data_IF_611037642413
#
_entry.id   IF_611037642413
#
_cell.length_a   1.000
_cell.length_b   1.000
_cell.length_c   1.000
_cell.angle_alpha   90.00
_cell.angle_beta   90.00
_cell.angle_gamma   90.00
#
_symmetry.space_group_name_H-M   'P 1'
#
loop_
_entity.id
_entity.type
_entity.pdbx_description
1 polymer ?
#
# COMPACT_ATOMS: atom_id res chain seq x y z
N UNK A 1 -9.96 -15.99 19.49
CA UNK A 1 -9.37 -14.68 19.94
C UNK A 1 -8.20 -15.09 20.61
N UNK A 2 -7.58 -13.86 19.83
CA UNK A 2 -5.79 -14.53 19.90
C UNK A 2 -5.81 -13.13 21.39
N UNK A 3 -6.26 -11.97 21.38
CA UNK A 3 -6.35 -10.87 22.17
C UNK A 3 -7.28 -9.79 21.99
N UNK A 4 -8.10 -9.19 22.57
CA UNK A 4 -9.14 -8.24 22.73
C UNK A 4 -8.14 -7.05 23.25
N UNK A 5 -8.99 -5.82 22.35
CA UNK A 5 -8.27 -4.44 22.77
C UNK A 5 -9.30 -3.19 23.26
N UNK A 6 -9.18 -2.66 24.25
CA UNK A 6 -10.14 -1.59 24.47
C UNK A 6 -10.63 -0.97 23.13
N UNK A 7 -11.54 -0.15 22.80
CA UNK A 7 -11.76 0.58 21.87
C UNK A 7 -11.20 1.88 21.52
N UNK A 8 -10.75 1.44 20.39
CA UNK A 8 -9.23 2.72 19.99
C UNK A 8 -9.39 3.00 18.26
N UNK A 9 -8.79 4.05 18.15
CA UNK A 9 -8.93 4.42 16.42
C UNK A 9 -7.50 3.44 15.72
N UNK A 10 -8.11 2.60 14.89
CA UNK A 10 -8.02 1.75 13.79
C UNK A 10 -6.46 2.35 13.00
N UNK A 11 -7.13 3.85 12.82
CA UNK A 11 -5.98 4.90 12.46
C UNK A 11 -4.90 5.70 13.12
N UNK A 12 -4.68 5.10 14.45
CA UNK A 12 -3.80 5.35 15.25
C UNK A 12 -2.70 4.72 15.01
N UNK A 13 -1.15 5.58 14.65
CA UNK A 13 -0.60 4.72 14.64
C UNK A 13 0.52 3.68 15.87
N UNK A 14 0.13 4.22 17.30
CA UNK A 14 0.84 3.45 18.40
C UNK A 14 -0.56 2.14 18.58
N UNK A 15 -1.89 2.25 18.27
CA UNK A 15 -2.65 1.27 18.14
C UNK A 15 -2.30 -0.09 17.30
N UNK A 16 -2.18 0.94 15.77
CA UNK A 16 -1.32 -0.33 14.77
C UNK A 16 -0.12 -0.95 15.27
N UNK A 17 0.81 -0.26 15.48
CA UNK A 17 1.88 -0.91 16.04
C UNK A 17 1.88 -1.51 16.68
N UNK A 18 1.22 -1.50 17.89
CA UNK A 18 0.61 -2.67 19.18
C UNK A 18 0.55 -3.60 18.48
N UNK A 19 -0.85 -3.52 17.69
CA UNK A 19 -1.38 -4.45 17.28
C UNK A 19 -0.72 -5.73 16.57
N UNK A 20 0.40 -5.14 15.33
CA UNK A 20 0.82 -5.71 14.38
C UNK A 20 1.84 -6.33 15.33
N UNK A 21 2.40 -5.77 16.40
CA UNK A 21 3.66 -6.76 17.08
C UNK A 21 3.06 -7.67 18.08
N UNK A 22 1.72 -7.28 18.43
CA UNK A 22 1.40 -8.74 19.11
C UNK A 22 1.46 -9.75 17.99
N UNK A 23 0.27 -9.26 17.30
CA UNK A 23 0.28 -10.74 15.81
C UNK A 23 1.52 -11.46 15.79
N UNK A 24 2.53 -10.61 15.28
CA UNK A 24 3.97 -11.49 14.83
C UNK A 24 4.42 -12.45 16.50
N UNK A 25 4.47 -11.60 17.30
CA UNK A 25 5.03 -12.16 18.50
C UNK A 25 4.12 -13.51 18.76
N UNK A 26 2.63 -13.50 18.35
CA UNK A 26 1.63 -15.21 18.27
C UNK A 26 2.33 -15.84 17.56
N UNK A 27 2.97 -15.58 16.25
CA UNK A 27 3.45 -16.25 15.04
C UNK A 27 4.73 -17.34 15.42
N UNK A 28 4.56 -18.58 14.79
CA UNK A 28 5.45 -18.76 14.33
C UNK A 28 6.65 -18.22 13.39
N UNK A 29 6.40 -18.20 12.44
CA UNK A 29 6.56 -17.62 11.15
C UNK A 29 7.78 -16.58 11.29
N UNK A 30 8.64 -16.22 10.39
CA UNK A 30 9.64 -15.48 11.09
C UNK A 30 9.17 -14.56 9.18
N UNK A 31 8.80 -14.93 7.99
CA UNK A 31 8.09 -14.11 7.30
C UNK A 31 6.66 -13.76 7.10
N UNK A 32 6.69 -12.35 7.20
CA UNK A 32 4.99 -11.60 7.05
C UNK A 32 5.05 -10.24 5.57
N UNK A 33 3.74 -10.64 5.09
CA UNK A 33 2.86 -9.86 4.17
C UNK A 33 1.92 -9.17 5.03
N UNK A 34 1.57 -7.98 4.30
CA UNK A 34 0.51 -7.40 5.13
C UNK A 34 -0.61 -6.80 3.91
N UNK A 35 -1.69 -7.12 3.89
CA UNK A 35 -2.76 -6.35 3.35
C UNK A 35 -3.56 -5.68 3.80
N UNK A 36 -3.81 -4.21 3.77
CA UNK A 36 -4.18 -3.20 3.49
C UNK A 36 -5.72 -2.25 3.03
N UNK A 37 -6.82 -2.79 3.48
CA UNK A 37 -7.91 -2.58 2.76
C UNK A 37 -8.18 -1.38 3.01
N UNK A 38 -8.71 -0.34 2.93
CA UNK A 38 -9.44 1.34 2.71
C UNK A 38 -9.72 2.31 2.23
N UNK A 39 -10.15 3.21 2.24
CA UNK A 39 -10.17 4.66 1.48
C UNK A 39 -8.97 4.91 1.87
N UNK A 40 -7.92 5.77 0.44
CA UNK A 40 -6.70 6.29 0.41
C UNK A 40 -6.71 7.33 -0.26
N UNK A 41 -5.73 7.96 -0.46
CA UNK A 41 -5.33 9.42 -1.29
C UNK A 41 -4.22 9.97 -1.41
N UNK A 42 -2.86 8.86 -1.78
CA UNK A 42 -1.65 8.81 -1.41
C UNK A 42 -1.43 10.01 -0.64
N UNK A 43 -0.15 10.46 -0.82
CA UNK A 43 0.59 10.95 0.13
C UNK A 43 0.85 12.76 0.46
N UNK A 44 -0.24 13.10 -0.61
CA UNK A 44 -0.56 14.87 -0.80
C UNK A 44 -1.73 14.95 0.51
N UNK A 45 -0.67 15.33 1.25
CA UNK A 45 -1.54 15.94 2.77
C UNK A 45 -2.19 18.04 1.73
N UNK A 46 -3.10 17.59 1.32
CA UNK A 46 -3.43 18.64 0.90
C UNK A 46 -4.83 19.57 1.93
N UNK A 47 -4.85 20.51 1.47
CA UNK A 47 -5.93 21.48 1.90
C UNK A 47 -7.58 20.80 2.37
N UNK A 48 -7.47 19.63 2.17
CA UNK A 48 -8.64 19.06 2.56
C UNK A 48 -8.43 18.15 3.48
N UNK A 49 -9.03 17.62 4.85
CA UNK A 49 -8.30 16.83 5.78
C UNK A 49 -8.40 15.64 5.62
N UNK A 50 -9.10 15.08 4.27
CA UNK A 50 -9.58 13.60 4.24
C UNK A 50 -8.77 12.92 3.76
N UNK A 51 -6.88 13.31 3.75
CA UNK A 51 -6.45 12.61 2.42
C UNK A 51 -5.02 12.02 3.20
N UNK A 52 -4.97 10.48 3.14
CA UNK A 52 -4.38 9.95 3.81
C UNK A 52 -4.53 8.63 4.19
N UNK A 53 -4.75 7.50 4.54
CA UNK A 53 -5.11 6.03 4.70
C UNK A 53 -5.84 6.11 5.74
N UNK A 54 -7.00 5.18 5.21
CA UNK A 54 -7.87 4.56 6.42
C UNK A 54 -8.94 5.74 6.78
N UNK A 55 -10.00 5.22 7.49
CA UNK A 55 -10.97 6.19 7.77
C UNK A 55 -12.02 5.20 9.07
N UNK A 56 -11.61 6.27 10.38
CA UNK A 56 -12.32 5.61 11.50
C UNK A 56 -12.83 7.07 12.21
N UNK A 57 -14.24 6.42 12.99
CA UNK A 57 -14.81 7.49 13.94
C UNK A 57 -15.70 8.46 13.01
N UNK A 58 -16.64 8.24 12.61
CA UNK A 58 -17.12 9.22 11.06
C UNK A 58 -16.47 9.49 10.60
N UNK A 59 -15.73 9.25 10.14
CA UNK A 59 -14.45 9.65 8.96
C UNK A 59 -13.86 11.07 9.47
N UNK A 60 -13.51 11.17 10.93
CA UNK A 60 -12.69 12.54 11.19
C UNK A 60 -11.40 11.80 11.44
N UNK A 61 -11.08 11.18 11.58
CA UNK A 61 -9.56 10.29 12.04
C UNK A 61 -9.36 9.67 10.66
N UNK A 62 -8.04 9.98 10.29
CA UNK A 62 -7.16 9.39 9.38
C UNK A 62 -5.80 9.10 9.38
N UNK A 63 -5.00 8.39 9.13
CA UNK A 63 -3.14 8.14 8.86
C UNK A 63 -2.92 8.71 8.09
N UNK A 64 -1.74 9.84 8.60
CA UNK A 64 -0.87 9.97 7.44
C UNK A 64 0.28 9.16 6.89
N UNK A 65 0.65 9.22 5.97
CA UNK A 65 1.57 8.43 4.88
C UNK A 65 2.49 7.89 5.90
N UNK A 66 3.43 8.92 6.28
CA UNK A 66 4.80 8.95 7.75
C UNK A 66 3.66 8.76 8.98
N UNK A 67 3.09 8.69 9.24
CA UNK A 67 2.78 8.11 10.63
C UNK A 67 2.62 6.52 10.63
N UNK A 68 2.22 6.05 9.01
CA UNK A 68 1.44 4.65 8.95
C UNK A 68 3.34 4.11 8.50
N UNK A 69 3.67 4.50 7.81
CA UNK A 69 5.42 4.38 7.98
C UNK A 69 6.63 4.35 9.06
N UNK A 70 5.67 5.14 9.89
CA UNK A 70 6.49 5.06 11.83
C UNK A 70 6.04 3.98 12.39
N UNK A 71 4.43 3.53 12.03
CA UNK A 71 4.08 2.80 13.13
C UNK A 71 4.54 1.25 12.57
N UNK A 72 4.27 0.67 10.77
CA UNK A 72 5.53 -0.35 10.50
C UNK A 72 6.67 -0.53 11.14
N UNK A 73 7.43 0.39 11.04
CA UNK A 73 8.86 0.67 11.20
C UNK A 73 9.32 0.31 12.60
N UNK A 74 7.86 0.68 13.27
CA UNK A 74 8.21 0.67 15.07
C UNK A 74 8.02 -1.37 15.21
N UNK A 75 7.23 -2.11 14.46
CA UNK A 75 7.32 -3.09 14.71
C UNK A 75 8.53 -4.38 14.56
N UNK A 76 9.73 -3.25 14.25
CA UNK A 76 11.09 -3.66 13.56
C UNK A 76 11.14 -4.66 12.64
N UNK A 77 10.33 -4.74 11.67
CA UNK A 77 10.27 -6.39 10.87
C UNK A 77 10.33 -5.81 9.38
N UNK A 78 10.90 -6.37 8.32
CA UNK A 78 10.66 -5.31 7.18
C UNK A 78 9.34 -6.73 6.44
N UNK A 79 8.56 -6.66 6.20
CA UNK A 79 7.71 -7.41 5.23
C UNK A 79 8.23 -7.52 4.06
N UNK A 80 7.60 -9.37 3.32
CA UNK A 80 7.99 -9.36 2.05
C UNK A 80 7.12 -8.71 1.45
N UNK A 81 5.83 -8.05 1.39
CA UNK A 81 5.22 -7.42 0.92
C UNK A 81 4.03 -7.05 1.54
N UNK A 82 3.63 -5.83 0.95
CA UNK A 82 2.34 -4.58 1.45
C UNK A 82 1.58 -4.76 0.21
N UNK A 83 0.08 -5.32 0.11
CA UNK A 83 -1.16 -5.30 -0.77
C UNK A 83 -1.51 -3.99 -0.30
N UNK A 84 -1.85 -3.08 -1.25
CA UNK A 84 -2.79 -1.49 -0.69
C UNK A 84 -4.19 -1.80 -1.73
N UNK A 85 -5.20 -2.80 -0.85
CA UNK A 85 -6.59 -2.58 -1.23
C UNK A 85 -6.61 -1.32 -1.42
N UNK A 86 -6.47 0.05 -1.65
CA UNK A 86 -6.75 1.31 -1.75
C UNK A 86 -6.41 2.14 -2.80
N UNK A 87 -7.50 3.29 -2.73
CA UNK A 87 -6.49 4.29 -4.27
C UNK A 87 -5.68 5.16 -3.99
N UNK A 88 -5.37 5.12 -4.95
CA UNK A 88 -3.80 6.14 -5.02
C UNK A 88 -2.49 5.90 -4.47
N UNK A 89 -2.29 4.37 -3.72
CA UNK A 89 -1.43 4.09 -3.07
C UNK A 89 -0.33 3.51 -3.60
N UNK A 90 0.01 3.26 -5.32
CA UNK A 90 0.57 2.78 -6.15
C UNK A 90 1.78 4.46 -6.36
N UNK A 91 1.65 5.75 -6.15
CA UNK A 91 2.14 6.95 -6.26
C UNK A 91 3.85 6.53 -5.94
N UNK A 92 4.76 7.26 -6.90
CA UNK A 92 5.99 6.74 -6.91
C UNK A 92 6.81 7.43 -4.91
N UNK A 93 5.91 8.45 -4.58
CA UNK A 93 6.16 9.23 -3.15
C UNK A 93 5.87 8.12 -2.24
N UNK A 94 4.64 7.49 -2.18
CA UNK A 94 4.41 6.37 -1.44
C UNK A 94 4.98 5.32 -1.56
N UNK A 95 5.52 4.58 -2.73
CA UNK A 95 6.46 3.83 -2.55
C UNK A 95 8.03 3.85 -2.20
N UNK A 96 8.15 5.26 -2.30
CA UNK A 96 9.50 5.72 -2.10
C UNK A 96 9.06 5.64 -0.22
N UNK A 97 8.32 6.38 0.28
CA UNK A 97 7.82 6.16 1.95
C UNK A 97 7.63 4.46 2.38
N UNK A 98 7.21 3.73 1.61
CA UNK A 98 7.70 2.35 2.38
C UNK A 98 8.74 1.54 2.09
N UNK A 99 9.99 2.30 1.65
CA UNK A 99 11.02 1.31 0.70
C UNK A 99 11.67 0.70 1.80
N UNK A 100 11.54 0.85 3.07
CA UNK A 100 12.13 0.81 3.80
C UNK A 100 11.47 -0.55 4.93
N UNK A 101 10.30 -0.60 4.74
CA UNK A 101 9.36 -1.11 5.06
C UNK A 101 9.02 -2.87 4.63
N UNK A 102 9.04 -3.02 3.33
CA UNK A 102 8.21 -3.79 2.72
C UNK A 102 9.71 -4.11 1.74
N UNK A 103 9.27 -5.58 0.98
CA UNK A 103 10.58 -5.20 -0.25
C UNK A 103 9.99 -5.33 -1.40
N UNK A 104 8.39 -5.59 -1.20
CA UNK A 104 7.21 -5.32 -2.57
C UNK A 104 6.10 -4.85 -1.86
N UNK A 105 5.70 -3.64 -2.81
CA UNK A 105 4.25 -2.96 -2.97
C UNK A 105 3.50 -3.52 -3.78
N UNK A 106 2.67 -3.70 -3.84
CA UNK A 106 1.04 -3.79 -4.61
C UNK A 106 0.36 -2.93 -4.44
N UNK A 107 0.20 -2.31 -5.88
CA UNK A 107 -0.85 -1.59 -5.29
C UNK A 107 -1.12 -0.36 -6.75
N UNK A 108 -2.47 0.43 -6.50
CA UNK A 108 -2.90 1.14 -8.13
C UNK A 108 -2.35 2.85 -7.95
N UNK A 109 -1.96 3.06 -8.66
CA UNK A 109 -1.69 4.47 -9.00
C UNK A 109 -3.06 5.53 -9.01
N UNK A 110 -3.89 4.83 -9.16
CA UNK A 110 -5.40 5.06 -9.41
C UNK A 110 -6.34 4.95 -8.25
N UNK A 111 -7.59 4.99 -8.21
CA UNK A 111 -8.61 4.80 -7.55
C UNK A 111 -8.69 3.24 -8.02
N UNK A 112 -8.72 2.62 -6.88
CA UNK A 112 -9.40 0.50 -6.74
C UNK A 112 -10.85 0.58 -6.72
N UNK A 113 -11.65 0.16 -8.03
CA UNK A 113 -12.65 0.59 -7.77
C UNK A 113 -13.50 -0.76 -6.48
N UNK A 114 -14.68 -0.60 -6.83
CA UNK A 114 -15.45 -0.68 -5.28
C UNK A 114 -15.24 -2.31 -5.43
N UNK A 115 -14.69 -3.04 -6.11
CA UNK A 115 -15.02 -4.39 -5.89
C UNK A 115 -13.98 -4.77 -5.44
N UNK A 116 -13.05 -4.01 -5.22
CA UNK A 116 -11.58 -4.00 -4.86
C UNK A 116 -10.45 -5.27 -5.21
N UNK A 117 -9.78 -5.53 -4.68
CA UNK A 117 -8.81 -6.92 -5.21
C UNK A 117 -10.12 -8.41 -5.51
N UNK A 118 -9.71 -9.20 -6.19
CA UNK A 118 -10.63 -10.64 -6.17
C UNK A 118 -9.55 -11.19 -4.93
N UNK A 119 -9.94 -11.55 -3.91
CA UNK A 119 -8.70 -12.39 -2.88
C UNK A 119 -9.30 -13.72 -2.91
N UNK A 120 -10.44 -14.59 -3.67
CA UNK A 120 -10.21 -15.59 -3.75
C UNK A 120 -9.52 -16.30 -5.01
N UNK A 121 -9.03 -15.35 -6.34
CA UNK A 121 -8.40 -15.76 -7.10
C UNK A 121 -6.96 -15.66 -6.88
N UNK A 122 -6.67 -14.88 -6.04
CA UNK A 122 -4.81 -14.46 -5.58
C UNK A 122 -4.40 -15.27 -4.42
N UNK A 123 -4.97 -15.16 -3.52
CA UNK A 123 -4.41 -15.28 -1.98
C UNK A 123 -3.41 -16.39 -1.87
N UNK A 124 -3.73 -17.51 -3.09
CA UNK A 124 -2.74 -18.66 -3.08
C UNK A 124 -1.43 -18.56 -3.47
N UNK A 125 -1.18 -17.39 -4.32
CA UNK A 125 0.29 -16.94 -4.81
C UNK A 125 0.84 -15.77 -3.47
N UNK A 126 0.02 -15.51 -2.79
CA UNK A 126 0.97 -15.00 -1.94
C UNK A 126 1.71 -15.83 -0.49
N UNK A 127 1.17 -16.62 -0.62
CA UNK A 127 2.04 -17.83 0.45
C UNK A 127 3.16 -18.26 -0.07
N UNK A 128 3.43 -18.22 -1.26
CA UNK A 128 4.76 -18.66 -1.98
C UNK A 128 6.19 -17.48 -1.63
N UNK A 129 5.69 -16.04 -1.89
CA UNK A 129 6.58 -14.96 -1.05
C UNK A 129 7.48 -15.01 -2.25
N UNK A 130 7.44 -14.95 -3.67
CA UNK A 130 8.08 -14.55 -4.41
C UNK A 130 7.77 -13.57 -5.61
N UNK A 131 8.74 -12.98 -6.46
CA UNK A 131 8.00 -12.24 -7.52
C UNK A 131 7.19 -12.72 -8.46
N UNK A 132 7.41 -13.96 -8.97
CA UNK A 132 6.73 -14.40 -9.68
C UNK A 132 5.46 -14.71 -9.51
N UNK A 133 5.46 -14.83 -8.47
CA UNK A 133 3.63 -14.92 -7.75
C UNK A 133 3.14 -13.85 -7.52
N UNK A 134 4.15 -12.56 -6.78
CA UNK A 134 3.27 -11.27 -6.96
C UNK A 134 2.76 -10.57 -8.61
N UNK A 135 3.26 -11.33 -9.21
CA UNK A 135 3.11 -10.74 -10.84
C UNK A 135 1.52 -11.25 -11.04
N UNK A 136 1.32 -12.91 -10.81
CA UNK A 136 0.51 -13.38 -10.73
C UNK A 136 -0.93 -12.65 -10.02
N UNK A 137 -0.93 -11.97 -8.90
CA UNK A 137 -1.89 -11.27 -8.40
C UNK A 137 -2.12 -10.29 -8.89
N UNK A 138 -0.53 -9.34 -9.26
CA UNK A 138 -1.18 -8.59 -10.49
C UNK A 138 -1.92 -8.95 -11.64
N UNK A 139 -1.83 -9.94 -12.20
CA UNK A 139 -2.31 -10.13 -13.48
C UNK A 139 -3.90 -10.72 -12.57
N UNK A 140 -4.10 -11.55 -11.70
CA UNK A 140 -5.60 -12.16 -11.33
C UNK A 140 -6.69 -10.37 -11.19
N UNK A 141 -5.93 -9.73 -10.46
CA UNK A 141 -6.53 -8.42 -10.82
C UNK A 141 -7.29 -7.74 -11.91
N UNK A 142 -6.35 -7.80 -12.79
CA UNK A 142 -6.27 -7.24 -14.22
C UNK A 142 -7.15 -8.36 -14.81
N UNK A 143 -7.00 -9.02 -14.72
CA UNK A 143 -8.40 -10.37 -15.33
C UNK A 143 -9.46 -10.15 -15.20
N UNK A 144 -9.65 -9.78 -13.45
CA UNK A 144 -10.97 -9.96 -12.76
C UNK A 144 -11.60 -8.34 -13.60
N UNK A 145 -11.15 -7.74 -13.70
CA UNK A 145 -11.73 -5.93 -13.98
C UNK A 145 -11.90 -6.54 -15.82
N UNK A 146 -11.32 -7.14 -16.22
CA UNK A 146 -11.59 -7.12 -17.82
C UNK A 146 -12.56 -8.44 -17.85
N UNK A 147 -13.09 -9.40 -17.00
CA UNK A 147 -14.56 -9.75 -16.85
C UNK A 147 -15.80 -9.43 -16.81
N UNK A 148 -15.34 -8.55 -15.51
CA UNK A 148 -16.20 -7.70 -15.43
C UNK A 148 -16.91 -6.66 -16.12
N UNK A 149 -16.15 -6.29 -17.05
CA UNK A 149 -16.09 -4.85 -17.91
C UNK A 149 -16.72 -5.31 -19.48
N UNK A 150 -17.45 -5.84 -19.94
CA UNK A 150 -17.59 -6.49 -21.73
C UNK A 150 -17.17 -5.19 -22.62
N UNK A 151 -17.00 -5.88 -23.51
CA UNK A 151 -16.20 -4.70 -24.88
C UNK A 151 -17.68 -3.06 -24.19
N UNK A 152 -17.28 -2.12 -24.08
CA UNK A 152 -18.24 -0.49 -24.38
C UNK A 152 -18.73 -0.08 -23.30
N UNK A 153 -17.82 -0.46 -21.75
CA UNK A 153 -18.15 0.16 -20.62
C UNK A 153 -16.46 0.53 -20.21
N UNK A 154 -16.43 1.42 -19.81
CA UNK A 154 -15.51 2.72 -19.40
C UNK A 154 -14.74 1.72 -18.09
N UNK A 155 -13.98 0.45 -18.40
CA UNK A 155 -12.93 -0.38 -17.03
C UNK A 155 -11.84 0.55 -17.27
N UNK A 156 -11.53 1.31 -15.92
CA UNK A 156 -10.46 1.00 -15.98
C UNK A 156 -10.07 0.34 -14.08
N UNK A 157 -8.75 0.16 -14.04
CA UNK A 157 -8.05 -0.96 -13.25
C UNK A 157 -6.30 -0.84 -13.31
N UNK A 158 -5.58 -0.40 -12.51
CA UNK A 158 -4.06 -0.25 -12.41
C UNK A 158 -4.10 -1.37 -11.43
N UNK A 159 -2.66 -1.41 -11.89
CA UNK A 159 -1.90 -2.30 -10.57
C UNK A 159 -0.27 -2.00 -10.98
N UNK A 160 0.42 -1.86 -9.65
CA UNK A 160 1.67 -2.03 -10.32
C UNK A 160 2.26 -2.76 -9.05
N UNK A 161 3.18 -3.33 -9.31
CA UNK A 161 4.07 -4.34 -8.18
C UNK A 161 5.63 -3.25 -8.55
N UNK A 162 5.92 -3.08 -7.48
CA UNK A 162 6.70 -2.23 -7.36
C UNK A 162 8.13 -2.83 -6.34
N UNK A 163 9.41 -2.99 -6.91
CA UNK A 163 10.64 -3.77 -5.78
C UNK A 163 11.10 -2.46 -5.02
N UNK A 164 10.76 -2.58 -3.69
CA UNK A 164 11.42 -1.28 -3.05
C UNK A 164 12.63 -0.80 -2.96
N UNK A 165 13.50 -2.13 -3.83
CA UNK A 165 15.01 -1.87 -3.27
C UNK A 165 16.02 -0.58 -4.61
N UNK A 166 14.62 -0.36 -5.59
CA UNK A 166 14.79 0.25 -6.48
C UNK A 166 14.83 1.31 -6.22
N UNK A 167 14.10 2.18 -5.19
CA UNK A 167 13.44 3.32 -5.03
C UNK A 167 14.31 4.38 -4.37
N UNK A 168 15.56 3.84 -3.80
CA UNK A 168 16.66 4.92 -3.54
C UNK A 168 17.40 4.95 -4.94
N UNK A 169 17.14 4.00 -5.67
CA UNK A 169 18.33 4.74 -7.25
C UNK A 169 17.30 5.55 -8.19
N UNK A 170 16.00 5.07 -8.31
CA UNK A 170 15.05 6.01 -9.10
C UNK A 170 14.66 7.52 -8.31
N UNK A 171 14.94 7.48 -7.00
CA UNK A 171 15.09 8.87 -5.99
C UNK A 171 15.93 9.62 -6.87
N UNK A 172 16.95 8.82 -6.50
CA UNK A 172 18.19 9.56 -6.97
C UNK A 172 18.90 10.02 -8.60
N UNK A 173 18.31 9.35 -9.15
CA UNK A 173 18.26 9.62 -10.46
C UNK A 173 16.71 10.53 -10.86
N UNK A 174 15.75 10.48 -10.52
CA UNK A 174 14.65 11.82 -10.61
C UNK A 174 15.15 13.43 -10.30
N UNK A 175 16.43 12.90 -8.80
CA UNK A 175 16.69 14.13 -8.53
C UNK A 175 17.45 15.04 -9.21
N UNK A 176 18.26 14.24 -10.15
CA UNK A 176 19.37 14.46 -11.22
C UNK A 176 19.11 15.25 -12.29
N UNK A 177 17.85 14.53 -12.74
CA UNK A 177 17.08 15.02 -14.21
C UNK A 177 16.56 16.73 -13.60
N UNK A 178 15.58 16.38 -12.02
CA UNK A 178 15.45 17.74 -11.54
C UNK A 178 16.21 19.14 -11.92
N UNK A 179 17.42 18.77 -11.35
CA UNK A 179 18.42 19.84 -11.01
C UNK A 179 19.02 20.26 -12.29
N UNK A 180 18.88 19.35 -13.18
CA UNK A 180 19.14 19.41 -14.82
C UNK A 180 18.67 20.16 -15.18
N UNK A 181 17.23 19.91 -15.22
CA UNK A 181 16.16 20.96 -16.03
C UNK A 181 15.70 21.93 -14.80
N UNK A 182 15.86 22.38 -13.70
CA UNK A 182 15.34 23.22 -13.45
C UNK A 182 14.87 24.65 -13.85
N UNK A 183 15.40 25.00 -14.49
CA UNK A 183 14.85 26.03 -15.56
C UNK A 183 13.63 26.02 -16.39
N UNK A 184 13.50 24.90 -16.67
CA UNK A 184 13.13 24.55 -17.77
C UNK A 184 11.36 23.97 -16.66
N UNK A 185 11.93 23.57 -15.72
CA UNK A 185 10.18 23.49 -14.48
C UNK A 185 9.71 24.60 -13.93
N UNK A 186 10.51 25.67 -13.69
CA UNK A 186 9.91 26.86 -13.04
C UNK A 186 9.76 27.77 -13.79
N UNK A 187 9.37 27.57 -15.23
CA UNK A 187 8.61 28.36 -16.01
C UNK A 187 7.13 27.43 -16.54
#
# INVERSE_FOLDING_TARGET
IVKEYDTQYSVDKDVMSQVLTDMIAKSSTTKFGLIFGSHASSWLNSIYPSRAFGQDGNGDNTMLIPDMVEALSAVNKKFEFILFDACYMGTTEVAYAFRNVCNYQLSSVMEVPAYGFPYEDFMKYLYKGNVDDYKKVCQSYIDFYKSLYSEGTSAWATVSLIDSKEMDYLASELKKEIVAHKNVLAN
#
